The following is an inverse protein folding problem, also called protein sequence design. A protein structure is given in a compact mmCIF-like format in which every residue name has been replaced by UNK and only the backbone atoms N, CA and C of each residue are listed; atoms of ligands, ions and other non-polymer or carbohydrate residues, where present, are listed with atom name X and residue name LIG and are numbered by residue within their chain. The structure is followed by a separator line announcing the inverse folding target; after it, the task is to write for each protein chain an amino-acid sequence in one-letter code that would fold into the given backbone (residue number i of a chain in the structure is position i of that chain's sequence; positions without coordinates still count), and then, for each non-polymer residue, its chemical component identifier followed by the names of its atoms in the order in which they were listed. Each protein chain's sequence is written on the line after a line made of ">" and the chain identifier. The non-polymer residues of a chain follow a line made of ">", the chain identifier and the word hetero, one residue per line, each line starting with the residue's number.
data_IF_648915079898
#
_entry.id   IF_648915079898
#
_cell.length_a   1.000
_cell.length_b   1.000
_cell.length_c   1.000
_cell.angle_alpha   90.00
_cell.angle_beta   90.00
_cell.angle_gamma   90.00
#
_symmetry.space_group_name_H-M   'P 1'
#
loop_
_entity.id
_entity.type
_entity.pdbx_description
1 polymer ?
#
# COMPACT_ATOMS: atom_id res chain seq x y z
N UNK A 1 11.09 10.70 0.73
CA UNK A 1 10.83 10.92 -0.54
C UNK A 1 11.99 11.67 -1.21
N UNK A 2 11.98 10.98 -3.03
CA UNK A 2 13.19 11.76 -3.70
C UNK A 2 13.15 12.71 -4.78
N UNK A 3 13.20 13.86 -4.70
CA UNK A 3 12.79 14.43 -6.05
C UNK A 3 12.78 15.97 -5.56
N UNK A 4 13.39 16.87 -4.81
CA UNK A 4 13.24 18.08 -3.98
C UNK A 4 13.10 19.09 -5.20
N UNK A 5 13.18 19.28 -6.68
CA UNK A 5 12.61 20.35 -7.66
C UNK A 5 11.04 20.11 -7.68
N UNK A 6 11.16 21.48 -7.79
CA UNK A 6 9.67 21.96 -8.46
C UNK A 6 9.31 21.13 -10.12
N UNK A 7 8.24 20.54 -10.44
CA UNK A 7 8.39 19.81 -11.66
C UNK A 7 8.39 18.28 -11.62
N UNK A 8 9.68 17.85 -10.71
CA UNK A 8 10.04 16.47 -10.53
C UNK A 8 9.16 15.71 -9.68
N UNK A 9 8.66 14.52 -10.87
CA UNK A 9 8.35 13.11 -9.81
C UNK A 9 9.16 12.67 -8.40
N UNK A 10 8.10 13.00 -7.41
CA UNK A 10 8.60 12.50 -6.34
C UNK A 10 8.17 11.09 -6.00
N UNK A 11 9.48 10.44 -6.06
CA UNK A 11 9.16 9.04 -6.06
C UNK A 11 9.49 8.58 -4.33
N UNK A 12 8.18 7.87 -3.89
CA UNK A 12 7.97 6.94 -2.31
C UNK A 12 9.08 5.27 -2.58
N UNK A 13 10.10 5.81 -2.06
CA UNK A 13 11.08 3.90 -1.55
C UNK A 13 10.14 3.28 -1.23
N UNK A 14 9.51 2.13 -1.23
CA UNK A 14 9.12 1.21 -0.71
C UNK A 14 9.43 -0.05 -0.95
N UNK A 15 9.87 -0.43 0.45
CA UNK A 15 10.93 -1.78 -0.06
C UNK A 15 10.30 -2.72 0.87
N UNK A 16 10.19 -4.23 -0.10
CA UNK A 16 9.09 -5.18 0.03
C UNK A 16 7.95 -5.48 1.00
N UNK A 17 8.36 -5.48 2.32
CA UNK A 17 6.90 -5.80 3.77
C UNK A 17 6.85 -4.63 3.59
N UNK A 18 7.51 -3.77 3.31
CA UNK A 18 7.22 -1.77 4.17
C UNK A 18 5.76 -1.67 3.22
N UNK A 19 5.38 -2.27 2.11
CA UNK A 19 4.03 -1.49 1.33
C UNK A 19 2.89 -2.67 2.41
N UNK A 20 2.75 -3.57 3.24
CA UNK A 20 2.14 -4.05 3.90
C UNK A 20 1.54 -3.12 5.09
N UNK A 21 2.98 -2.52 5.34
CA UNK A 21 2.09 -1.10 6.43
C UNK A 21 1.87 -0.28 6.10
N UNK A 22 0.50 0.01 5.88
CA UNK A 22 -0.50 0.85 5.25
C UNK A 22 -0.25 2.56 5.72
N UNK A 23 -0.37 2.79 7.05
CA UNK A 23 0.46 4.20 7.75
C UNK A 23 1.56 4.32 7.27
N UNK A 24 2.34 3.59 7.08
CA UNK A 24 3.99 3.75 6.35
C UNK A 24 3.80 4.67 5.14
N UNK A 25 3.59 4.13 4.39
CA UNK A 25 2.91 3.89 3.08
C UNK A 25 2.47 5.69 2.75
N UNK A 26 1.13 6.07 3.77
CA UNK A 26 0.79 6.94 3.56
C UNK A 26 1.42 7.75 4.34
N UNK A 27 2.38 7.59 5.16
CA UNK A 27 3.33 8.90 5.14
C UNK A 27 3.92 9.91 4.16
N UNK A 28 4.38 8.60 3.12
CA UNK A 28 5.24 9.34 2.00
C UNK A 28 4.60 10.44 1.33
N UNK A 29 3.08 9.62 1.00
CA UNK A 29 2.00 10.80 0.28
C UNK A 29 2.04 11.99 0.85
N UNK A 30 1.97 11.70 2.64
CA UNK A 30 1.96 13.34 3.50
C UNK A 30 3.30 14.12 3.38
N UNK A 31 4.23 13.71 3.00
CA UNK A 31 5.82 13.99 2.54
C UNK A 31 5.47 14.52 0.82
N UNK A 32 4.69 14.38 0.26
CA UNK A 32 4.79 14.84 -1.19
C UNK A 32 4.85 14.13 -2.05
N UNK A 33 5.05 12.55 -1.75
CA UNK A 33 5.03 11.60 -3.22
C UNK A 33 4.10 11.89 -4.13
N UNK A 34 4.66 11.30 -5.38
CA UNK A 34 3.63 11.40 -6.66
C UNK A 34 3.31 10.11 -6.97
N UNK A 35 4.60 8.86 -6.74
CA UNK A 35 4.34 7.85 -7.02
C UNK A 35 4.88 6.54 -6.06
N UNK A 36 4.85 5.79 -5.97
CA UNK A 36 5.11 4.49 -5.21
C UNK A 36 6.24 3.79 -6.36
N UNK A 37 7.31 3.91 -5.32
CA UNK A 37 8.49 2.49 -6.60
C UNK A 37 8.81 1.72 -5.29
N UNK A 38 7.97 0.88 -5.84
CA UNK A 38 7.96 -0.89 -4.98
C UNK A 38 9.58 -1.27 -5.43
N UNK A 39 10.38 -2.09 -4.45
CA UNK A 39 11.29 -2.87 -4.59
C UNK A 39 10.97 -4.07 -3.65
N UNK A 40 11.17 -5.05 -4.21
CA UNK A 40 10.77 -6.40 -3.08
C UNK A 40 11.62 -7.98 -4.05
N UNK A 41 12.31 -8.77 -3.34
CA UNK A 41 12.65 -9.93 -3.89
C UNK A 41 10.88 -11.16 -2.82
N UNK A 42 10.35 -11.54 -4.31
CA UNK A 42 9.56 -12.45 -3.59
C UNK A 42 10.15 -13.91 -3.84
N UNK A 43 11.26 -14.04 -3.74
CA UNK A 43 12.09 -15.50 -3.85
C UNK A 43 11.74 -16.40 -2.61
N UNK A 44 11.47 -16.18 -1.55
CA UNK A 44 10.99 -16.18 -0.18
C UNK A 44 9.88 -17.49 0.00
N UNK A 45 8.93 -16.86 -1.01
CA UNK A 45 7.39 -17.98 -1.23
C UNK A 45 7.58 -18.67 -2.39
N UNK A 46 8.72 -18.65 -3.06
CA UNK A 46 9.14 -19.88 -4.10
C UNK A 46 8.00 -19.32 -4.99
N UNK A 47 7.61 -19.96 -6.48
CA UNK A 47 5.78 -19.96 -7.03
C UNK A 47 4.93 -20.48 -6.29
N UNK A 48 4.65 -19.62 -5.41
CA UNK A 48 3.40 -19.70 -4.68
C UNK A 48 2.44 -19.09 -5.03
N UNK A 49 0.57 -19.02 -4.50
CA UNK A 49 0.12 -17.91 -4.25
C UNK A 49 1.05 -16.77 -3.28
N UNK A 50 1.62 -16.76 -3.09
CA UNK A 50 2.35 -15.48 -1.46
C UNK A 50 2.89 -14.47 -2.32
N UNK A 51 3.18 -14.98 -3.56
CA UNK A 51 3.99 -13.25 -4.28
C UNK A 51 3.01 -12.83 -4.93
N UNK A 52 2.03 -13.74 -5.51
CA UNK A 52 0.77 -13.31 -6.05
C UNK A 52 -0.11 -12.24 -4.90
N UNK A 53 -0.19 -12.80 -3.57
CA UNK A 53 -0.70 -11.72 -2.62
C UNK A 53 0.04 -10.47 -2.35
N UNK A 54 1.24 -10.93 -2.26
CA UNK A 54 2.41 -9.18 -2.38
C UNK A 54 1.93 -8.49 -3.02
N UNK A 55 1.99 -9.19 -4.46
CA UNK A 55 1.24 -7.75 -5.69
C UNK A 55 0.18 -7.43 -5.17
N UNK A 56 -0.87 -8.19 -4.84
CA UNK A 56 -2.31 -7.74 -4.43
C UNK A 56 -2.37 -6.44 -2.94
N UNK A 57 -0.98 -6.68 -2.17
CA UNK A 57 -0.80 -5.56 -1.50
C UNK A 57 -0.74 -4.30 -2.26
N UNK A 58 0.62 -4.45 -2.79
CA UNK A 58 0.95 -3.02 -3.82
C UNK A 58 -0.33 -2.56 -4.32
N UNK A 59 -1.40 -2.97 -4.98
CA UNK A 59 -2.86 -2.99 -5.64
C UNK A 59 -3.34 -1.92 -4.59
N UNK A 60 -3.37 -2.54 -3.25
CA UNK A 60 -4.08 -1.95 -2.30
C UNK A 60 -3.32 -0.83 -1.87
N UNK A 61 -2.25 -0.50 -1.88
CA UNK A 61 -1.45 0.57 -1.48
C UNK A 61 -1.62 1.74 -2.83
N UNK A 62 -1.80 1.23 -3.91
CA UNK A 62 -2.50 2.24 -5.36
C UNK A 62 -3.46 3.00 -4.82
N UNK A 63 -4.70 1.82 -4.19
CA UNK A 63 -6.24 2.14 -4.22
C UNK A 63 -6.19 3.30 -2.76
N UNK A 64 -5.68 2.62 -1.85
CA UNK A 64 -5.41 3.71 -0.65
C UNK A 64 -4.62 5.21 -0.25
N UNK A 65 -3.51 5.41 -1.51
CA UNK A 65 -2.83 6.57 -1.72
C UNK A 65 -3.54 7.72 -3.10
N UNK A 66 -4.17 6.73 -3.75
CA UNK A 66 -4.40 7.39 -4.96
C UNK A 66 -3.27 7.19 -6.05
N UNK A 67 -2.27 6.91 -5.83
CA UNK A 67 -1.45 6.55 -6.55
C UNK A 67 -0.74 5.80 -7.18
N UNK A 68 -0.08 6.41 -8.49
CA UNK A 68 0.55 4.86 -9.17
C UNK A 68 1.41 4.36 -8.58
N UNK A 69 1.77 3.24 -8.70
CA UNK A 69 2.74 2.01 -8.19
C UNK A 69 3.69 1.51 -9.21
N UNK A 70 4.75 1.60 -9.51
CA UNK A 70 5.60 1.03 -10.26
C UNK A 70 6.54 -0.02 -9.10
N UNK A 71 6.42 -1.32 -9.28
CA UNK A 71 6.74 -2.69 -8.55
C UNK A 71 7.79 -2.84 -9.40
N UNK A 72 9.58 -3.37 -8.95
CA UNK A 72 10.12 -4.00 -9.15
C UNK A 72 10.66 -5.41 -8.47
N UNK A 73 10.23 -6.41 -8.75
CA UNK A 73 10.69 -7.56 -8.29
C UNK A 73 11.71 -8.38 -8.47
N UNK A 74 12.73 -8.78 -8.08
CA UNK A 74 14.19 -9.69 -8.59
C UNK A 74 13.45 -11.11 -9.07
N UNK A 75 12.43 -11.64 -7.91
CA UNK A 75 11.67 -12.96 -8.23
C UNK A 75 10.41 -12.20 -8.01
N UNK A 76 9.54 -12.96 -8.76
CA UNK A 76 8.11 -12.41 -8.14
C UNK A 76 7.46 -11.54 -10.20
N UNK A 77 6.31 -10.79 -9.16
CA UNK A 77 5.70 -10.35 -10.54
C UNK A 77 5.78 -9.03 -10.20
N UNK A 78 6.88 -8.25 -11.40
CA UNK A 78 6.94 -6.32 -11.53
C UNK A 78 6.04 -6.35 -12.44
N UNK A 79 5.91 -5.12 -11.73
CA UNK A 79 4.31 -4.37 -12.22
C UNK A 79 4.16 -3.10 -12.66
N UNK A 80 3.14 -2.70 -13.50
CA UNK A 80 3.15 -1.14 -12.86
C UNK A 80 1.74 -0.76 -12.83
N UNK A 81 1.14 -0.41 -11.62
CA UNK A 81 0.20 -0.41 -11.52
C UNK A 81 -1.06 1.31 -11.34
N UNK A 82 -1.91 1.37 -11.80
CA UNK A 82 -2.68 2.45 -11.67
C UNK A 82 -2.93 3.22 -10.59
N UNK A 83 -3.41 4.20 -9.98
CA UNK A 83 -4.16 4.78 -8.76
C UNK A 83 -5.62 4.18 -9.22
N UNK A 84 -5.77 2.96 -9.37
CA UNK A 84 -7.19 2.51 -9.05
C UNK A 84 -6.81 0.95 -9.11
N UNK A 85 -5.62 0.34 -8.64
CA UNK A 85 -5.40 -0.77 -8.44
C UNK A 85 -4.98 -1.47 -9.82
N UNK A 86 -5.34 -1.18 -10.84
CA UNK A 86 -5.32 -1.51 -12.02
C UNK A 86 -3.81 -2.16 -12.49
N UNK A 87 -3.84 -3.64 -12.74
CA UNK A 87 -2.59 -3.58 -13.39
C UNK A 87 -2.19 -3.16 -14.76
N UNK A 88 -1.66 -2.44 -15.21
CA UNK A 88 -1.83 -1.98 -16.22
C UNK A 88 -0.65 -2.99 -17.97
N UNK A 89 0.77 -3.24 -16.79
CA UNK A 89 1.53 -3.76 -17.33
C UNK A 89 2.23 -5.08 -16.18
N UNK A 90 2.30 -6.28 -16.57
CA UNK A 90 3.49 -7.08 -15.48
C UNK A 90 4.17 -7.67 -16.22
N UNK A 91 5.19 -8.59 -15.64
CA UNK A 91 6.02 -9.43 -16.11
C UNK A 91 6.10 -10.73 -15.02
N UNK A 92 5.91 -11.62 -15.46
CA UNK A 92 5.76 -12.95 -14.02
C UNK A 92 6.82 -13.06 -13.91
N UNK A 93 6.49 -14.29 -12.69
CA UNK A 93 7.23 -14.39 -12.06
C UNK A 93 8.44 -15.45 -12.94
N UNK A 94 10.05 -14.88 -12.37
CA UNK A 94 11.09 -15.50 -12.64
C UNK A 94 11.22 -15.01 -13.79
N UNK A 95 10.21 -14.00 -14.94
CA UNK A 95 11.16 -13.48 -16.02
C UNK A 95 12.10 -12.42 -15.92
N UNK A 96 13.18 -12.46 -16.77
CA UNK A 96 13.86 -11.23 -16.89
C UNK A 96 13.29 -10.34 -17.96
N UNK A 97 13.35 -9.11 -17.63
CA UNK A 97 12.67 -7.83 -18.70
C UNK A 97 12.70 -6.94 -18.23
N UNK A 98 12.22 -5.99 -18.92
CA UNK A 98 11.94 -4.40 -18.42
C UNK A 98 9.81 -4.14 -18.86
N UNK A 99 9.83 -3.08 -18.03
CA UNK A 99 8.44 -3.12 -18.17
C UNK A 99 8.81 -1.07 -18.42
N UNK A 100 8.21 -0.34 -19.11
CA UNK A 100 8.34 0.92 -19.54
C UNK A 100 6.32 2.19 -19.47
N UNK A 101 6.42 2.61 -18.61
CA UNK A 101 5.15 3.24 -18.40
C UNK A 101 5.19 4.95 -18.44
N UNK A 102 4.28 5.76 -18.99
CA UNK A 102 4.53 7.24 -18.44
C UNK A 102 3.45 7.17 -17.69
N UNK A 103 4.55 7.53 -16.18
CA UNK A 103 3.40 7.39 -14.91
C UNK A 103 3.24 9.17 -15.04
N UNK A 104 1.78 9.28 -14.72
CA UNK A 104 0.88 10.91 -14.82
C UNK A 104 1.86 11.33 -13.42
N UNK A 105 2.06 12.76 -13.64
CA UNK A 105 2.37 14.17 -11.68
C UNK A 105 0.86 14.34 -11.71
N UNK A 106 0.12 12.73 -10.91
CA UNK A 106 -0.94 13.18 -10.17
C UNK A 106 -0.38 14.11 -8.82
N UNK A 107 -0.98 15.35 -8.75
CA UNK A 107 -0.91 15.92 -7.86
C UNK A 107 -2.25 16.12 -7.26
N UNK A 108 -2.36 15.12 -7.02
CA UNK A 108 -4.12 14.53 -6.64
C UNK A 108 -4.14 14.87 -5.39
N UNK A 109 -5.49 15.06 -4.27
CA UNK A 109 -5.62 15.72 -3.09
C UNK A 109 -5.72 14.20 -2.51
N UNK A 110 -5.27 14.47 -1.87
CA UNK A 110 -4.68 13.04 -1.10
C UNK A 110 -6.27 12.40 -0.67
N UNK A 111 -6.25 11.31 -0.62
CA UNK A 111 -7.60 10.14 -0.68
C UNK A 111 -7.82 10.15 0.69
N UNK A 112 -9.33 9.98 1.41
CA UNK A 112 -9.96 10.29 2.65
C UNK A 112 -8.82 9.18 3.22
N UNK A 113 -8.42 7.97 2.95
CA UNK A 113 -7.46 7.00 3.87
C UNK A 113 -6.46 7.74 3.70
N UNK A 114 -5.28 8.59 3.09
CA UNK A 114 -4.20 9.29 3.39
C UNK A 114 -4.46 10.16 4.63
N UNK A 115 -6.06 10.54 4.51
CA UNK A 115 -5.65 11.75 5.54
C UNK A 115 -5.75 11.34 6.81
N UNK A 116 -6.64 9.97 7.22
CA UNK A 116 -7.64 9.87 8.06
C UNK A 116 -6.66 8.56 8.98
N UNK A 117 -5.97 7.82 7.96
CA UNK A 117 -5.09 6.92 7.99
C UNK A 117 -6.08 5.52 8.50
N UNK A 118 -5.39 4.66 9.35
CA UNK A 118 -6.21 3.51 9.74
C UNK A 118 -7.80 3.55 10.89
N UNK A 119 -8.34 4.79 10.92
CA UNK A 119 -9.67 5.35 11.40
C UNK A 119 -10.39 4.31 11.81
N UNK A 120 -10.54 2.71 11.05
CA UNK A 120 -10.98 1.55 11.78
C UNK A 120 -10.91 1.09 12.84
N UNK A 121 -9.07 0.90 12.45
CA UNK A 121 -8.44 0.60 13.60
C UNK A 121 -8.08 1.04 14.77
N UNK A 122 -8.16 2.18 14.87
CA UNK A 122 -8.48 3.68 15.76
C UNK A 122 -9.53 3.24 16.53
N UNK A 123 -10.58 3.13 15.75
CA UNK A 123 -12.25 3.04 16.27
C UNK A 123 -12.20 1.63 17.14
N UNK A 124 -11.58 0.55 16.21
CA UNK A 124 -12.09 -0.24 17.28
C UNK A 124 -10.92 -0.64 18.73
N UNK A 125 -9.84 -0.47 18.60
CA UNK A 125 -9.47 0.11 19.87
C UNK A 125 -10.09 0.55 21.39
N UNK A 126 -10.82 1.08 20.83
CA UNK A 126 -11.78 2.13 21.67
C UNK A 126 -13.33 1.32 21.91
N UNK A 127 -13.87 0.63 21.09
CA UNK A 127 -15.46 0.33 20.91
C UNK A 127 -15.00 -1.08 21.34
N UNK A 128 -14.17 -1.80 21.10
CA UNK A 128 -13.98 -3.41 21.82
C UNK A 128 -14.02 -3.23 22.91
N UNK A 129 -13.30 -2.77 23.86
CA UNK A 129 -13.52 -2.65 25.71
C UNK A 129 -14.68 -2.03 26.37
N UNK A 130 -14.97 -1.25 25.57
CA UNK A 130 -16.77 -0.91 25.53
C UNK A 130 -17.87 -1.61 25.61
N UNK A 131 -17.63 -2.49 24.40
CA UNK A 131 -18.07 -3.84 24.06
C UNK A 131 -18.32 -4.75 25.61
N UNK A 132 -16.66 -5.06 25.81
CA UNK A 132 -16.56 -5.99 26.57
C UNK A 132 -17.16 -5.65 28.21
N UNK A 133 -16.95 -4.58 28.39
CA UNK A 133 -17.50 -3.64 29.62
C UNK A 133 -19.07 -3.82 29.84
N UNK A 134 -19.71 -3.27 28.78
CA UNK A 134 -20.88 -3.46 28.44
C UNK A 134 -21.72 -5.30 28.90
N UNK A 135 -20.99 -6.09 28.20
CA UNK A 135 -21.41 -7.13 28.47
C UNK A 135 -20.93 -7.69 29.75
N UNK A 136 -19.93 -7.67 30.50
CA UNK A 136 -19.35 -7.77 31.62
C UNK A 136 -20.24 -7.28 33.03
N UNK A 137 -20.73 -5.86 32.58
CA UNK A 137 -21.94 -5.27 33.64
C UNK A 137 -23.52 -5.79 33.38
N UNK A 138 -23.88 -6.35 32.34
CA UNK A 138 -25.30 -6.83 32.13
C UNK A 138 -25.38 -8.05 32.64
N UNK A 139 -23.90 -9.18 32.68
CA UNK A 139 -23.95 -10.40 33.15
C UNK A 139 -23.38 -10.46 34.99
N UNK A 140 -23.41 -8.98 35.57
CA UNK A 140 -23.20 -8.99 37.21
C UNK A 140 -24.51 -8.61 37.56
N UNK A 141 -25.22 -7.67 36.31
CA UNK A 141 -26.74 -7.39 36.83
C UNK A 141 -27.75 -8.36 36.93
N UNK A 142 -27.17 -9.89 36.38
CA UNK A 142 -28.59 -10.51 36.11
C UNK A 142 -28.27 -11.78 37.15
N UNK A 143 -27.25 -11.52 38.20
CA UNK A 143 -27.05 -12.51 39.34
C UNK A 143 -27.56 -11.43 40.92
#
# INVERSE_FOLDING_TARGET
>A
VFGDRPGLLRAAPVICWEQDFSDYVTDYVRLGANFLAVQTNDGWWGNTPGHIQHLHYARLRAVETGLWVVRSANTGVSAIIDHRGTVLQRLDWDRAGHLEASVPDVRNEPTYYSRSGNYLGGMSVWLAPLLLLSVWVKTRTKR
#
